data_IF_200665433480
#
_entry.id   IF_200665433480
#
_cell.length_a   1.000
_cell.length_b   1.000
_cell.length_c   1.000
_cell.angle_alpha   90.00
_cell.angle_beta   90.00
_cell.angle_gamma   90.00
#
_symmetry.space_group_name_H-M   'P 1'
#
loop_
_entity.id
_entity.type
_entity.pdbx_description
1 polymer ?
#
# COMPACT_ATOMS: atom_id res chain seq x y z
N UNK A 1 -16.84 8.70 -6.56
CA UNK A 1 -15.85 7.80 -5.64
C UNK A 1 -14.37 8.73 -6.21
N UNK A 2 -13.46 9.18 -5.38
CA UNK A 2 -12.14 9.90 -5.85
C UNK A 2 -11.20 8.84 -5.93
N UNK A 3 -10.38 9.06 -6.69
CA UNK A 3 -8.71 8.16 -6.32
C UNK A 3 -8.22 8.72 -5.29
N UNK A 4 -7.42 7.93 -4.98
CA UNK A 4 -6.14 7.83 -3.85
C UNK A 4 -5.00 7.98 -4.02
N UNK A 5 -4.07 9.10 -3.91
CA UNK A 5 -2.72 9.01 -4.15
C UNK A 5 -2.16 8.61 -3.35
N UNK A 6 -0.40 8.53 -4.21
CA UNK A 6 0.53 7.45 -3.09
C UNK A 6 0.69 8.08 -1.54
N UNK A 7 0.91 9.66 -1.35
CA UNK A 7 0.96 10.45 -0.45
C UNK A 7 -0.37 10.15 0.51
N UNK A 8 -1.57 9.88 0.12
CA UNK A 8 -2.88 9.78 0.98
C UNK A 8 -3.15 7.68 1.50
N UNK A 9 -2.49 7.50 0.68
CA UNK A 9 -2.28 5.90 1.06
C UNK A 9 -1.06 5.41 2.17
N UNK A 10 -0.25 6.58 1.79
CA UNK A 10 0.80 6.15 3.22
C UNK A 10 0.33 6.96 4.47
N UNK A 11 -0.56 7.80 4.05
CA UNK A 11 -1.00 8.77 5.22
C UNK A 11 -1.90 7.88 5.88
N UNK A 12 -2.92 7.38 5.20
CA UNK A 12 -3.92 6.71 6.11
C UNK A 12 -3.68 5.09 6.78
N UNK A 13 -2.28 4.85 6.15
CA UNK A 13 -2.41 3.38 6.82
C UNK A 13 -1.29 3.93 7.65
N UNK A 14 -0.69 5.07 8.30
CA UNK A 14 0.31 5.67 9.06
C UNK A 14 -0.60 5.89 10.36
N UNK A 15 -1.67 6.52 9.75
CA UNK A 15 -2.57 6.69 11.05
C UNK A 15 -3.43 5.55 11.34
N UNK A 16 -3.61 4.31 10.59
CA UNK A 16 -4.35 3.24 11.15
C UNK A 16 -3.35 2.25 11.73
N UNK A 17 -2.17 2.69 11.90
CA UNK A 17 -1.12 2.20 12.87
C UNK A 17 -0.65 2.71 14.10
N UNK A 18 -1.60 3.91 14.37
CA UNK A 18 -1.36 4.45 15.65
C UNK A 18 -0.71 6.24 15.51
N UNK A 19 -0.22 6.38 14.27
CA UNK A 19 0.41 7.63 14.03
C UNK A 19 1.24 7.70 14.66
N UNK A 20 2.31 6.26 14.87
CA UNK A 20 4.05 6.58 15.38
C UNK A 20 4.88 7.61 14.45
N UNK A 21 5.19 8.08 15.51
CA UNK A 21 6.48 9.38 15.12
C UNK A 21 7.86 8.77 14.65
N UNK A 22 7.88 9.17 13.27
CA UNK A 22 9.16 8.51 12.73
C UNK A 22 10.43 8.96 12.81
N UNK A 23 11.63 7.92 13.50
CA UNK A 23 12.89 8.31 14.78
C UNK A 23 13.91 9.63 13.41
N UNK A 24 13.53 9.48 12.40
CA UNK A 24 13.96 10.29 11.19
C UNK A 24 13.13 11.26 10.48
N UNK A 25 13.17 12.23 9.78
CA UNK A 25 12.35 12.83 8.92
C UNK A 25 13.29 12.55 7.61
N UNK A 26 14.76 12.60 7.64
CA UNK A 26 15.40 12.20 6.45
C UNK A 26 15.13 11.37 5.16
N UNK A 27 14.66 11.36 4.28
CA UNK A 27 14.55 10.44 3.11
C UNK A 27 15.39 11.03 2.32
N UNK A 28 15.47 10.12 1.58
CA UNK A 28 16.59 10.32 -0.46
C UNK A 28 15.50 10.88 -1.34
N UNK A 29 14.42 10.98 -0.83
CA UNK A 29 12.89 11.52 -1.82
C UNK A 29 13.26 12.82 -1.86
N UNK A 30 13.41 13.66 -2.99
CA UNK A 30 13.27 14.64 -3.21
C UNK A 30 12.04 15.63 -3.51
N UNK A 31 10.71 14.77 -4.04
CA UNK A 31 9.90 15.51 -3.92
C UNK A 31 8.81 15.17 -2.95
N UNK A 32 9.57 15.17 -1.41
CA UNK A 32 8.17 14.93 -0.16
C UNK A 32 8.75 16.10 0.14
N UNK A 33 7.85 17.17 0.54
CA UNK A 33 8.17 18.20 0.86
C UNK A 33 8.40 18.50 2.11
N UNK A 34 9.08 19.33 3.02
CA UNK A 34 8.67 19.34 4.57
C UNK A 34 7.41 20.06 5.11
N UNK A 35 6.44 19.66 6.13
CA UNK A 35 5.51 20.24 6.02
C UNK A 35 4.52 19.94 5.46
N UNK A 36 4.71 19.07 4.44
CA UNK A 36 3.37 18.41 3.78
C UNK A 36 2.84 17.22 4.73
N UNK A 37 1.49 17.15 4.47
CA UNK A 37 0.43 16.46 5.26
C UNK A 37 0.70 14.68 5.59
N UNK A 38 1.51 14.73 4.68
CA UNK A 38 2.27 12.70 3.88
C UNK A 38 3.56 12.73 4.50
N UNK A 39 4.43 13.53 5.06
CA UNK A 39 5.96 14.30 5.44
C UNK A 39 6.13 13.28 6.59
N UNK A 40 5.84 13.25 7.35
CA UNK A 40 5.89 11.90 8.59
C UNK A 40 5.32 10.61 8.02
N UNK A 41 4.30 10.64 7.37
CA UNK A 41 3.92 8.57 7.07
C UNK A 41 4.36 8.21 5.89
N UNK A 42 5.33 9.19 5.29
CA UNK A 42 6.64 8.55 4.30
C UNK A 42 7.73 8.60 4.96
N UNK A 43 8.08 8.62 5.92
CA UNK A 43 9.36 8.52 7.08
C UNK A 43 9.19 7.42 7.55
N UNK A 44 7.88 6.99 8.52
CA UNK A 44 7.66 6.04 8.83
C UNK A 44 7.41 5.06 7.81
N UNK A 45 6.89 5.29 6.97
CA UNK A 45 6.54 3.92 6.10
C UNK A 45 8.44 3.19 5.09
N UNK A 46 8.85 4.43 5.15
CA UNK A 46 10.75 3.86 4.98
C UNK A 46 11.30 3.31 5.89
N UNK A 47 11.19 3.80 7.24
CA UNK A 47 11.44 3.01 8.58
C UNK A 47 10.76 1.94 8.53
N UNK A 48 9.96 1.29 8.24
CA UNK A 48 9.52 0.27 8.81
C UNK A 48 9.32 -0.86 7.30
N UNK A 49 9.97 -0.37 5.96
CA UNK A 49 9.97 -1.20 5.01
C UNK A 49 9.02 -1.73 4.22
N UNK A 50 8.16 0.10 4.39
CA UNK A 50 6.44 -0.02 3.48
C UNK A 50 6.40 0.30 2.08
N UNK A 51 8.08 1.21 2.13
CA UNK A 51 7.77 1.64 0.53
C UNK A 51 9.15 2.14 0.55
N UNK A 52 9.99 1.59 -0.65
CA UNK A 52 11.01 2.13 -0.90
C UNK A 52 11.23 3.32 -2.16
N UNK A 53 10.27 3.77 -2.32
CA UNK A 53 9.58 4.99 -3.65
C UNK A 53 9.44 4.88 -4.74
N UNK A 54 8.94 5.42 -5.65
CA UNK A 54 8.92 5.06 -7.59
C UNK A 54 10.34 4.53 -7.77
N UNK A 55 11.03 5.30 -7.11
CA UNK A 55 13.13 5.37 -7.68
C UNK A 55 13.87 5.87 -6.32
N UNK A 56 15.29 5.50 -6.43
CA UNK A 56 15.86 6.17 -5.27
C UNK A 56 15.79 7.25 -4.91
N UNK A 57 15.68 8.48 -5.77
CA UNK A 57 15.18 9.82 -5.25
C UNK A 57 13.82 10.56 -5.10
N UNK A 58 12.45 9.81 -5.71
CA UNK A 58 11.35 9.90 -5.75
C UNK A 58 10.29 9.12 -5.26
N UNK A 59 9.07 9.10 -3.99
CA UNK A 59 8.20 8.89 -3.81
C UNK A 59 7.51 8.46 -4.73
N UNK A 60 7.00 9.85 -5.36
CA UNK A 60 5.59 10.07 -5.83
C UNK A 60 4.80 10.55 -5.26
N UNK A 61 4.39 11.30 -4.39
CA UNK A 61 3.58 11.03 -3.47
C UNK A 61 1.99 11.53 -4.28
N UNK A 62 1.94 12.73 -5.37
CA UNK A 62 0.61 12.97 -5.87
C UNK A 62 0.42 11.88 -7.50
N UNK A 63 0.98 10.96 -7.30
CA UNK A 63 0.91 9.69 -8.14
C UNK A 63 -0.31 8.96 -7.54
N UNK A 64 -1.50 8.62 -8.69
CA UNK A 64 -2.49 7.58 -8.17
C UNK A 64 -2.03 6.47 -7.91
N UNK A 65 -2.19 5.74 -6.58
CA UNK A 65 -1.74 4.79 -6.16
C UNK A 65 -2.73 3.59 -6.67
N UNK A 66 -2.45 2.46 -7.43
CA UNK A 66 -2.76 0.86 -7.81
C UNK A 66 -3.44 0.08 -6.90
N UNK A 67 -4.49 -0.57 -7.15
CA UNK A 67 -4.69 -1.65 -6.55
C UNK A 67 -3.39 -2.46 -5.41
N UNK A 68 -2.38 -3.07 -6.81
CA UNK A 68 -1.41 -3.77 -6.46
C UNK A 68 -0.82 -3.07 -5.59
N UNK A 69 -0.35 -1.70 -5.43
CA UNK A 69 0.42 -0.89 -4.59
C UNK A 69 -0.07 -0.67 -3.03
N UNK A 70 -1.44 -0.61 -3.18
CA UNK A 70 -2.41 -0.58 -1.72
C UNK A 70 -2.26 -1.81 -1.23
N UNK A 71 -2.36 -2.68 -1.90
CA UNK A 71 -2.36 -4.10 -1.06
C UNK A 71 -0.61 -4.19 -0.73
N UNK A 72 0.37 -4.25 -1.27
CA UNK A 72 1.35 -3.97 -1.02
C UNK A 72 2.19 -3.22 0.18
N UNK A 73 2.04 -2.13 0.17
CA UNK A 73 2.34 -1.22 1.47
C UNK A 73 1.46 -1.65 2.49
N UNK A 74 0.14 -2.44 1.97
CA UNK A 74 -0.77 -3.06 3.52
C UNK A 74 0.12 -4.28 4.20
N UNK A 75 0.32 -5.38 3.42
CA UNK A 75 1.33 -5.95 3.87
C UNK A 75 2.86 -6.42 3.79
N UNK A 76 3.55 -4.84 3.51
CA UNK A 76 4.78 -4.54 4.19
C UNK A 76 4.74 -3.98 5.01
N UNK A 77 3.55 -3.25 5.57
CA UNK A 77 3.31 -2.23 6.98
C UNK A 77 3.36 -3.49 7.84
N UNK A 78 2.70 -5.06 7.58
CA UNK A 78 1.88 -5.97 8.62
C UNK A 78 3.06 -6.97 8.63
N UNK A 79 4.79 -6.78 8.20
CA UNK A 79 5.70 -7.39 8.17
C UNK A 79 6.36 -7.80 6.93
N UNK A 80 5.17 -8.18 5.90
CA UNK A 80 5.33 -9.09 4.54
C UNK A 80 5.31 -10.36 4.89
N UNK A 81 4.51 -10.76 5.78
CA UNK A 81 4.38 -12.17 5.79
C UNK A 81 4.18 -13.10 5.11
N UNK A 82 4.72 -14.40 5.02
CA UNK A 82 4.67 -15.39 3.85
C UNK A 82 3.11 -15.40 3.70
N UNK A 83 2.37 -15.73 2.88
CA UNK A 83 1.31 -16.22 2.58
C UNK A 83 1.45 -17.49 1.87
N UNK A 84 0.58 -18.30 2.31
CA UNK A 84 0.26 -19.78 1.67
C UNK A 84 -0.97 -20.10 0.61
N UNK A 85 -0.75 -20.76 -0.18
CA UNK A 85 -2.14 -21.05 -1.36
C UNK A 85 -1.84 -20.29 -2.45
N UNK A 86 -2.45 -20.34 -3.77
CA UNK A 86 -2.47 -19.77 -4.65
C UNK A 86 -3.74 -18.84 -5.03
N UNK A 87 -3.41 -17.70 -5.73
CA UNK A 87 -4.79 -16.70 -5.77
C UNK A 87 -5.04 -17.51 -6.87
N UNK A 88 -7.09 -17.06 -6.56
CA UNK A 88 -7.50 -17.58 -8.21
C UNK A 88 -7.69 -16.65 -9.06
N UNK A 89 -7.00 -15.61 -9.29
CA UNK A 89 -7.03 -14.41 -10.09
C UNK A 89 -6.14 -14.73 -11.29
N UNK A 90 -6.87 -14.61 -12.30
CA UNK A 90 -6.36 -14.43 -13.81
C UNK A 90 -5.00 -13.48 -13.73
N UNK A 91 -5.13 -12.19 -13.39
CA UNK A 91 -4.52 -11.44 -13.78
C UNK A 91 -3.26 -10.84 -12.66
N UNK A 92 -3.17 -12.10 -11.89
CA UNK A 92 -2.27 -11.52 -11.28
C UNK A 92 -0.74 -13.16 -11.36
N UNK A 93 -0.03 -12.31 -12.27
CA UNK A 93 1.09 -13.40 -12.94
C UNK A 93 1.71 -13.75 -11.01
N UNK A 94 2.52 -15.07 -10.97
CA UNK A 94 2.94 -15.36 -9.82
C UNK A 94 3.90 -14.86 -9.98
N UNK A 95 4.50 -14.17 -11.01
CA UNK A 95 6.25 -13.11 -10.46
C UNK A 95 6.00 -12.11 -10.46
N UNK A 96 4.51 -11.09 -10.20
CA UNK A 96 4.50 -9.70 -10.06
C UNK A 96 4.83 -9.23 -8.81
N UNK A 97 5.56 -8.31 -8.74
CA UNK A 97 6.22 -8.15 -7.22
C UNK A 97 5.17 -8.30 -5.90
N UNK A 98 3.84 -7.67 -6.55
CA UNK A 98 2.81 -7.37 -5.87
C UNK A 98 2.17 -8.91 -5.14
N UNK A 99 2.43 -10.20 -6.11
CA UNK A 99 1.84 -11.54 -5.87
C UNK A 99 1.83 -11.89 -4.11
N UNK A 100 2.78 -12.22 -3.90
CA UNK A 100 2.44 -12.16 -2.47
C UNK A 100 1.57 -11.67 -1.37
N UNK A 101 1.63 -9.98 -1.62
CA UNK A 101 0.74 -9.02 -1.10
C UNK A 101 -0.41 -9.07 -1.46
N UNK A 102 -1.25 -10.07 -2.87
CA UNK A 102 -2.02 -10.01 -3.05
C UNK A 102 -2.97 -11.82 -2.26
N UNK A 103 -2.06 -12.66 -2.67
CA UNK A 103 -1.83 -13.71 -1.82
C UNK A 103 -2.73 -13.87 -0.32
N UNK A 104 -1.45 -12.77 0.53
CA UNK A 104 -1.80 -12.20 1.89
C UNK A 104 -2.99 -11.97 2.30
N UNK A 105 -3.28 -10.94 1.31
CA UNK A 105 -4.69 -9.91 0.91
C UNK A 105 -6.12 -10.87 1.34
N UNK A 106 -5.91 -11.75 0.22
CA UNK A 106 -6.96 -12.84 0.19
C UNK A 106 -6.78 -13.57 1.25
N UNK A 107 -5.92 -14.04 1.88
CA UNK A 107 -6.12 -15.17 2.73
C UNK A 107 -6.44 -14.16 4.41
N UNK A 108 -6.10 -13.18 4.55
CA UNK A 108 -6.22 -12.06 5.62
C UNK A 108 -8.33 -11.59 5.65
N UNK A 109 -8.79 -11.75 4.68
CA UNK A 109 -9.73 -11.54 4.19
C UNK A 109 -10.28 -9.56 4.07
N UNK A 110 -8.91 -9.12 3.52
CA UNK A 110 -8.72 -8.00 3.28
C UNK A 110 -9.65 -7.57 1.97
N UNK A 111 -9.29 -8.51 0.95
CA UNK A 111 -10.06 -8.39 -0.46
C UNK A 111 -10.68 -9.94 -1.14
N UNK A 112 -11.65 -9.89 -1.82
CA UNK A 112 -12.35 -10.76 -2.52
C UNK A 112 -11.63 -10.38 -4.12
N UNK A 113 -11.06 -9.11 -4.37
CA UNK A 113 -10.87 -8.95 -5.74
C UNK A 113 -12.02 -8.68 -6.59
N UNK A 114 -11.75 -7.50 -7.41
CA UNK A 114 -13.14 -7.39 -8.18
C UNK A 114 -14.25 -7.91 -8.92
N UNK A 115 -13.61 -9.34 -9.31
CA UNK A 115 -14.53 -10.35 -9.59
C UNK A 115 -14.43 -11.89 -8.74
N UNK A 116 -14.51 -12.98 -9.07
CA UNK A 116 -14.01 -14.14 -9.14
C UNK A 116 -12.71 -14.48 -9.66
N UNK A 117 -12.08 -13.83 -10.76
CA UNK A 117 -11.42 -14.43 -11.39
C UNK A 117 -9.96 -12.93 -11.81
N UNK A 118 -10.55 -11.75 -11.29
CA UNK A 118 -9.51 -10.74 -11.63
C UNK A 118 -9.67 -9.55 -10.30
N UNK A 119 -8.40 -9.54 -9.81
CA UNK A 119 -8.19 -8.50 -9.01
C UNK A 119 -7.97 -7.01 -9.61
N UNK A 120 -7.72 -6.71 -10.86
CA UNK A 120 -7.47 -5.59 -11.44
C UNK A 120 -6.74 -4.63 -10.58
N UNK A 121 -5.20 -5.35 -10.29
CA UNK A 121 -4.05 -5.07 -10.34
C UNK A 121 -3.27 -3.74 -10.62
N UNK A 122 -3.58 -3.08 -11.52
CA UNK A 122 -3.38 -1.84 -12.28
C UNK A 122 -4.44 -0.75 -12.18
N UNK A 123 -5.47 -1.52 -12.16
CA UNK A 123 -6.56 -0.07 -11.71
C UNK A 123 -6.20 0.54 -10.97
N UNK A 124 -6.24 1.73 -10.75
CA UNK A 124 -6.33 3.03 -9.80
C UNK A 124 -7.69 2.74 -8.59
N UNK A 125 -6.62 2.68 -7.11
CA UNK A 125 -7.35 2.08 -5.93
C UNK A 125 -7.83 3.46 -5.49
N UNK A 126 -9.46 3.17 -5.13
CA UNK A 126 -9.90 4.52 -4.50
C UNK A 126 -10.18 4.58 -3.31
N UNK A 127 -10.33 6.04 -2.92
CA UNK A 127 -10.45 6.30 -1.30
C UNK A 127 -11.44 5.09 -0.50
N UNK A 128 -12.66 5.06 -0.96
CA UNK A 128 -13.72 3.99 -0.55
C UNK A 128 -13.01 2.69 0.07
N UNK A 129 -12.42 2.33 -1.51
CA UNK A 129 -11.98 0.76 -1.41
C UNK A 129 -10.58 1.22 -0.49
N UNK A 130 -10.03 1.92 -0.48
CA UNK A 130 -8.54 2.10 0.77
C UNK A 130 -8.62 1.76 2.02
N UNK A 131 -10.47 3.00 2.48
CA UNK A 131 -11.08 2.69 3.61
C UNK A 131 -11.48 0.91 3.74
N UNK A 132 -11.72 0.33 2.78
CA UNK A 132 -12.36 -1.07 2.95
C UNK A 132 -11.33 -1.97 3.60
N UNK A 133 -10.38 -1.49 3.23
CA UNK A 133 -9.21 -2.95 2.72
C UNK A 133 -8.49 -2.85 4.36
N UNK A 134 -8.34 -1.62 4.53
CA UNK A 134 -7.56 -0.85 6.24
C UNK A 134 -8.41 -1.23 7.03
N UNK A 135 -9.73 -1.07 6.81
CA UNK A 135 -10.97 -1.81 7.88
C UNK A 135 -11.19 -3.22 8.09
N UNK A 136 -10.99 -4.03 6.87
CA UNK A 136 -10.63 -5.49 7.21
C UNK A 136 -9.22 -6.19 7.44
N UNK A 137 -8.45 -5.49 7.15
CA UNK A 137 -7.11 -5.81 8.00
C UNK A 137 -6.69 -5.62 9.49
N UNK A 138 -7.91 -4.32 9.98
CA UNK A 138 -7.78 -4.67 11.48
C UNK A 138 -8.49 -5.81 11.93
N UNK A 139 -9.51 -6.60 11.12
CA UNK A 139 -10.27 -7.39 12.23
C UNK A 139 -9.52 -8.83 12.36
#
# INVERSE_FOLDING_TARGET
NAGCTRGQMVTFLWRANGSPEPKSMTTSFTDVKSGAYYEKAVAWAVENNVTTGTSSTTFSPDASVTRAQAVTFQWRAAGAPAAEGTNAFADVSASAFYAPAVQWAVNAGVTTGTSDTTFSPNSNCLRAQIVSFLYRAAK
#
